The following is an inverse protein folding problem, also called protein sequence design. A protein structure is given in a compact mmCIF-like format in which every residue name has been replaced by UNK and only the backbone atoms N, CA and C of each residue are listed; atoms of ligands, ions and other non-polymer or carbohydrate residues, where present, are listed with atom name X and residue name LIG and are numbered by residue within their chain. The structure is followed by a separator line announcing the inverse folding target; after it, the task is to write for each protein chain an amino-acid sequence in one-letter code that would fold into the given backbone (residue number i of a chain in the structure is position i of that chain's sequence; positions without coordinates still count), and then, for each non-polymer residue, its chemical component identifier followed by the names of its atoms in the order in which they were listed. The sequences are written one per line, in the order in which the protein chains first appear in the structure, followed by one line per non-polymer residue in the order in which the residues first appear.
data_IF_514045310203
#
_entry.id   IF_514045310203
#
_cell.length_a   1.000
_cell.length_b   1.000
_cell.length_c   1.000
_cell.angle_alpha   90.00
_cell.angle_beta   90.00
_cell.angle_gamma   90.00
#
_symmetry.space_group_name_H-M   'P 1'
#
loop_
_entity.id
_entity.type
_entity.pdbx_description
1 polymer ?
#
# COMPACT_ATOMS: atom_id res chain seq x y z
N UNK A 1 20.02 5.38 -22.29
CA UNK A 1 19.34 5.18 -23.06
C UNK A 1 18.17 4.67 -22.51
N UNK A 2 17.30 4.99 -22.01
CA UNK A 2 15.93 4.20 -21.76
C UNK A 2 15.36 3.63 -22.89
N UNK A 3 15.18 2.16 -22.35
CA UNK A 3 14.93 1.17 -23.64
C UNK A 3 13.30 1.77 -23.15
N UNK A 4 12.44 1.72 -24.51
CA UNK A 4 11.25 2.31 -24.32
C UNK A 4 10.24 0.82 -24.00
N UNK A 5 10.29 0.35 -23.10
CA UNK A 5 9.81 -0.87 -22.99
C UNK A 5 7.74 -1.03 -23.13
N UNK A 6 7.79 -1.53 -24.14
CA UNK A 6 6.17 -1.70 -24.26
C UNK A 6 5.24 -2.15 -23.14
N UNK A 7 4.51 -1.71 -22.28
CA UNK A 7 4.22 -2.00 -20.99
C UNK A 7 2.65 -2.55 -21.91
N UNK A 8 2.60 -4.19 -21.88
CA UNK A 8 1.67 -4.72 -21.86
C UNK A 8 0.32 -4.52 -21.50
N UNK A 9 -1.11 -4.49 -21.55
CA UNK A 9 -2.21 -4.85 -20.42
C UNK A 9 -2.69 -5.76 -20.68
N UNK A 10 -3.00 -6.55 -19.48
CA UNK A 10 -4.43 -7.88 -19.72
C UNK A 10 -5.46 -7.62 -18.77
N UNK A 11 -6.47 -7.41 -19.46
CA UNK A 11 -7.24 -7.01 -18.53
C UNK A 11 -8.28 -8.81 -18.19
N UNK A 12 -8.31 -8.87 -17.02
CA UNK A 12 -8.97 -9.98 -16.94
C UNK A 12 -10.16 -10.22 -15.32
N UNK A 13 -11.24 -11.37 -15.26
CA UNK A 13 -12.10 -11.05 -14.40
C UNK A 13 -11.73 -11.81 -12.94
N UNK A 14 -11.86 -11.18 -11.90
CA UNK A 14 -11.76 -12.07 -11.11
C UNK A 14 -11.99 -13.89 -11.17
N UNK A 15 -13.03 -14.04 -11.50
CA UNK A 15 -13.37 -15.31 -12.05
C UNK A 15 -11.72 -15.94 -13.20
N UNK A 16 -11.02 -16.22 -12.25
CA UNK A 16 -9.45 -17.06 -13.22
C UNK A 16 -9.33 -18.09 -13.77
N UNK A 17 -11.33 -18.60 -13.28
CA UNK A 17 -11.16 -20.21 -14.27
C UNK A 17 -11.30 -20.13 -15.87
N UNK A 18 -11.98 -18.14 -16.07
CA UNK A 18 -12.32 -18.64 -17.78
C UNK A 18 -11.68 -18.28 -18.59
N UNK A 19 -11.23 -19.32 -19.87
CA UNK A 19 -10.43 -19.68 -20.48
C UNK A 19 -9.32 -18.46 -21.05
N UNK A 20 -10.15 -17.15 -21.49
CA UNK A 20 -9.32 -15.87 -21.81
C UNK A 20 -8.20 -15.21 -20.46
N UNK A 21 -9.24 -15.51 -19.22
CA UNK A 21 -8.28 -14.54 -17.51
C UNK A 21 -7.03 -16.18 -17.22
N UNK A 22 -7.44 -17.05 -17.62
CA UNK A 22 -6.32 -17.97 -17.29
C UNK A 22 -5.43 -17.96 -18.55
N UNK A 23 -5.43 -17.46 -20.00
CA UNK A 23 -4.26 -17.57 -20.75
C UNK A 23 -3.64 -16.25 -20.33
N UNK A 24 -3.96 -14.93 -20.28
CA UNK A 24 -3.67 -14.03 -19.66
C UNK A 24 -2.69 -14.20 -18.61
N UNK A 25 -2.99 -14.76 -17.85
CA UNK A 25 -2.61 -14.81 -16.63
C UNK A 25 -0.88 -15.70 -17.16
N UNK A 26 -1.32 -16.87 -17.62
CA UNK A 26 -0.37 -17.56 -18.17
C UNK A 26 0.69 -17.03 -18.71
N UNK A 27 0.63 -15.72 -19.71
CA UNK A 27 1.40 -15.04 -20.08
C UNK A 27 2.40 -14.03 -19.71
N UNK A 28 1.41 -13.54 -18.69
CA UNK A 28 1.88 -12.57 -17.30
C UNK A 28 2.67 -12.89 -16.63
N UNK A 29 2.48 -14.58 -15.88
CA UNK A 29 3.54 -15.55 -15.27
C UNK A 29 5.02 -15.57 -15.96
N UNK A 30 4.79 -16.11 -17.44
CA UNK A 30 6.09 -16.05 -18.10
C UNK A 30 7.06 -14.72 -18.21
N UNK A 31 6.37 -13.64 -17.76
CA UNK A 31 7.11 -12.29 -17.98
C UNK A 31 7.69 -12.36 -16.36
N UNK A 32 7.09 -12.52 -15.63
CA UNK A 32 7.46 -12.69 -13.79
C UNK A 32 8.92 -13.63 -14.16
N UNK A 33 8.59 -14.99 -14.69
CA UNK A 33 9.66 -16.39 -14.23
C UNK A 33 10.92 -15.66 -15.48
N UNK A 34 10.78 -15.26 -16.49
CA UNK A 34 11.78 -14.63 -17.22
C UNK A 34 12.14 -13.56 -16.58
N UNK A 35 12.11 -13.00 -15.40
CA UNK A 35 12.70 -12.08 -14.70
C UNK A 35 12.27 -10.20 -15.46
N UNK A 36 11.29 -10.17 -15.84
CA UNK A 36 10.96 -9.25 -16.33
C UNK A 36 9.44 -8.49 -15.23
N UNK A 37 9.27 -7.23 -15.17
CA UNK A 37 8.44 -6.55 -14.40
C UNK A 37 7.01 -7.08 -14.54
N UNK A 38 6.31 -7.07 -14.19
CA UNK A 38 4.41 -7.36 -14.05
C UNK A 38 3.63 -6.49 -12.70
N UNK A 39 2.85 -5.51 -13.27
CA UNK A 39 2.29 -5.21 -12.28
C UNK A 39 0.76 -5.89 -12.00
N UNK A 40 0.09 -6.21 -10.38
CA UNK A 40 -0.84 -6.94 -10.78
C UNK A 40 -1.64 -6.76 -9.19
N UNK A 41 -2.80 -6.86 -9.61
CA UNK A 41 -3.93 -6.35 -8.42
C UNK A 41 -4.04 -7.30 -7.08
N UNK A 42 -4.11 -6.89 -5.23
CA UNK A 42 -3.99 -7.56 -4.26
C UNK A 42 -5.27 -6.97 -4.05
N UNK A 43 -6.21 -7.77 -2.82
CA UNK A 43 -6.81 -7.02 -2.03
C UNK A 43 -6.74 -6.01 -1.21
N UNK A 44 -4.79 -5.46 -1.42
CA UNK A 44 -4.92 -4.21 -0.53
C UNK A 44 -4.35 -2.91 -1.57
N UNK A 45 -3.35 -2.92 -2.63
CA UNK A 45 -2.85 -2.23 -3.25
C UNK A 45 -2.37 -3.28 -4.57
N UNK A 46 -2.26 -2.67 -5.10
CA UNK A 46 -1.40 -2.90 -6.83
C UNK A 46 0.07 -3.14 -6.54
N UNK A 47 0.62 -4.33 -6.40
CA UNK A 47 1.74 -4.96 -6.44
C UNK A 47 2.83 -4.66 -7.73
N UNK A 48 4.21 -4.22 -7.68
CA UNK A 48 5.15 -4.88 -8.67
C UNK A 48 5.61 -5.78 -8.86
N UNK A 49 5.32 -6.41 -9.28
CA UNK A 49 6.08 -7.92 -8.98
C UNK A 49 7.49 -8.33 -10.12
N UNK A 50 8.26 -9.06 -9.12
CA UNK A 50 8.94 -9.43 -9.64
C UNK A 50 9.90 -11.23 -9.06
N UNK A 51 10.50 -12.04 -9.64
CA UNK A 51 10.97 -13.34 -9.16
C UNK A 51 11.80 -13.00 -8.01
N UNK A 52 11.28 -13.55 -7.01
CA UNK A 52 11.93 -13.00 -5.52
C UNK A 52 13.29 -13.82 -5.67
N UNK A 53 13.54 -14.59 -6.65
CA UNK A 53 14.94 -15.47 -7.04
C UNK A 53 16.01 -15.06 -7.39
N UNK A 54 15.81 -13.95 -7.89
CA UNK A 54 17.03 -13.41 -8.76
C UNK A 54 16.70 -11.98 -8.68
N UNK A 55 18.18 -11.21 -8.50
CA UNK A 55 19.07 -10.01 -7.84
C UNK A 55 18.56 -9.11 -9.17
N UNK A 56 18.72 -9.85 -10.37
CA UNK A 56 18.54 -8.87 -11.55
C UNK A 56 17.33 -8.36 -11.98
N UNK A 57 16.33 -9.67 -11.70
CA UNK A 57 14.72 -9.12 -12.02
C UNK A 57 14.26 -8.00 -10.53
N UNK A 58 14.80 -8.55 -9.59
CA UNK A 58 14.53 -7.25 -8.16
C UNK A 58 15.20 -5.67 -8.11
N UNK A 59 16.54 -5.67 -9.19
CA UNK A 59 17.08 -4.93 -9.39
C UNK A 59 16.04 -3.46 -9.99
N UNK A 60 15.22 -4.42 -11.35
CA UNK A 60 14.77 -3.77 -11.90
C UNK A 60 12.97 -3.00 -11.48
N UNK A 61 12.65 -3.78 -10.25
CA UNK A 61 11.67 -2.84 -9.27
C UNK A 61 12.36 -1.30 -8.32
N UNK A 62 13.70 -1.61 -8.43
CA UNK A 62 13.97 -0.82 -7.55
C UNK A 62 14.32 0.79 -8.92
N UNK A 63 15.07 0.68 -9.91
CA UNK A 63 15.12 1.23 -11.04
C UNK A 63 14.07 1.94 -11.52
N UNK A 64 13.02 0.77 -11.83
CA UNK A 64 11.40 1.40 -12.51
C UNK A 64 10.57 2.25 -11.49
N UNK A 65 10.48 2.05 -10.56
CA UNK A 65 10.06 2.40 -9.09
C UNK A 65 10.96 4.20 -8.70
N UNK A 66 12.48 3.85 -8.67
CA UNK A 66 13.01 4.87 -8.19
C UNK A 66 13.35 5.15 -6.97
N UNK A 67 13.03 3.66 -6.20
CA UNK A 67 13.28 3.41 -4.90
C UNK A 67 14.62 3.15 -4.57
N UNK A 68 15.14 3.48 -2.97
CA UNK A 68 16.57 3.17 -2.63
C UNK A 68 16.55 1.41 -2.32
N UNK A 69 17.67 0.63 -2.61
CA UNK A 69 17.73 -0.13 -2.34
C UNK A 69 17.76 -0.51 -1.15
N UNK A 70 17.74 0.11 -0.08
CA UNK A 70 18.09 -0.28 1.43
C UNK A 70 16.89 -0.79 1.88
N UNK A 71 15.55 -0.88 1.40
CA UNK A 71 14.10 -1.43 1.97
C UNK A 71 13.70 -2.08 1.19
N UNK A 72 13.41 -3.19 2.11
CA UNK A 72 13.01 -4.77 1.49
C UNK A 72 11.87 -5.05 0.68
N UNK A 73 12.11 -5.88 0.46
CA UNK A 73 10.76 -6.13 -0.49
C UNK A 73 9.65 -7.29 0.48
N UNK A 74 8.16 -7.06 -0.07
CA UNK A 74 7.82 -8.65 0.52
C UNK A 74 7.12 -9.80 -0.69
N UNK A 75 7.60 -10.78 -0.04
CA UNK A 75 7.25 -11.86 -0.96
C UNK A 75 6.18 -12.35 -1.21
N UNK A 76 5.43 -12.88 -2.08
CA UNK A 76 4.39 -12.57 -2.31
C UNK A 76 3.98 -14.61 -2.74
N UNK A 77 3.31 -15.29 -1.92
CA UNK A 77 2.95 -16.81 -2.55
C UNK A 77 1.56 -17.22 -3.17
N UNK A 78 1.23 -17.79 -3.76
CA UNK A 78 0.23 -18.06 -4.58
C UNK A 78 -0.47 -19.61 -3.36
N UNK A 79 -0.01 -20.16 -2.58
CA UNK A 79 -0.55 -21.40 -1.70
C UNK A 79 0.52 -21.77 -0.86
N UNK A 80 0.06 -22.43 0.08
CA UNK A 80 0.61 -22.41 1.79
C UNK A 80 2.15 -23.45 1.47
N UNK A 81 1.90 -24.28 0.38
CA UNK A 81 3.30 -25.00 -0.24
C UNK A 81 4.74 -24.68 -0.64
N UNK A 82 4.03 -23.63 -0.83
CA UNK A 82 5.40 -22.47 -1.21
C UNK A 82 6.21 -21.80 -0.41
N UNK A 83 5.72 -21.94 0.74
CA UNK A 83 6.48 -20.89 2.15
C UNK A 83 7.47 -21.70 2.51
N UNK A 84 7.40 -23.03 2.24
CA UNK A 84 8.89 -23.75 2.99
C UNK A 84 10.04 -23.37 1.61
N UNK A 85 9.84 -22.58 0.26
CA UNK A 85 11.01 -22.63 -0.47
C UNK A 85 11.31 -20.90 -0.25
N UNK A 86 10.80 -20.35 0.57
CA UNK A 86 10.80 -18.94 1.09
C UNK A 86 11.51 -18.55 2.48
N UNK A 87 10.63 -19.31 3.63
CA UNK A 87 11.09 -19.41 5.04
C UNK A 87 11.70 -20.44 5.29
N UNK A 88 12.11 -20.57 6.60
CA UNK A 88 12.45 -21.50 7.39
C UNK A 88 12.63 -21.54 8.91
N UNK A 89 12.35 -22.44 9.73
CA UNK A 89 12.29 -21.50 11.51
C UNK A 89 10.93 -21.38 11.86
N UNK A 90 9.50 -21.56 11.23
CA UNK A 90 8.45 -21.33 11.25
C UNK A 90 7.85 -21.27 12.44
N UNK A 91 7.35 -20.20 13.15
CA UNK A 91 7.14 -20.55 14.80
C UNK A 91 5.92 -20.85 14.82
N UNK A 92 5.49 -21.32 15.86
CA UNK A 92 3.70 -22.48 16.08
C UNK A 92 2.76 -20.30 15.63
N UNK A 93 3.21 -19.50 17.09
CA UNK A 93 2.43 -18.31 16.35
C UNK A 93 2.27 -17.83 15.30
N UNK A 94 3.32 -18.15 14.69
CA UNK A 94 3.18 -17.94 12.82
C UNK A 94 2.49 -18.48 12.26
N UNK A 95 2.41 -20.18 12.39
CA UNK A 95 1.37 -20.63 11.96
C UNK A 95 0.05 -20.47 12.21
N UNK A 96 0.00 -20.26 13.33
CA UNK A 96 -1.92 -19.70 14.05
C UNK A 96 -2.46 -18.50 13.45
N UNK A 97 -1.10 -17.75 13.00
CA UNK A 97 -1.60 -16.48 12.48
C UNK A 97 -1.73 -16.71 10.49
N UNK A 98 -0.85 -17.25 10.37
CA UNK A 98 -1.49 -18.08 8.85
C UNK A 98 -2.90 -18.48 8.58
N UNK A 99 -2.99 -19.78 9.71
CA UNK A 99 -4.38 -20.12 9.83
C UNK A 99 -6.07 -18.69 9.73
N UNK A 100 -5.44 -18.23 10.78
CA UNK A 100 -6.52 -16.83 10.65
C UNK A 100 -6.52 -15.87 10.00
N UNK A 101 -5.71 -15.56 9.44
CA UNK A 101 -5.51 -14.04 8.04
C UNK A 101 -5.23 -15.07 6.42
N UNK A 102 -4.33 -15.68 6.53
CA UNK A 102 -3.84 -16.27 4.89
C UNK A 102 -4.81 -17.16 4.55
N UNK A 103 -5.26 -16.49 2.92
CA UNK A 103 -4.83 -15.48 2.15
C UNK A 103 -5.96 -14.36 2.74
N UNK A 104 -4.61 -13.22 2.95
CA UNK A 104 -5.35 -12.23 3.72
C UNK A 104 -4.39 -10.92 3.59
N UNK A 105 -4.67 -9.86 4.78
CA UNK A 105 -3.57 -9.00 4.50
C UNK A 105 -2.73 -8.46 5.94
N UNK A 106 -2.24 -10.03 5.95
CA UNK A 106 -0.99 -9.90 6.50
C UNK A 106 0.34 -10.11 6.63
N UNK A 107 1.26 -9.62 6.47
CA UNK A 107 2.56 -10.01 6.10
C UNK A 107 3.76 -10.92 7.75
N UNK A 108 4.44 -12.01 7.18
CA UNK A 108 5.02 -12.01 8.62
C UNK A 108 6.69 -11.87 8.22
N UNK A 109 6.91 -11.48 8.89
CA UNK A 109 8.70 -11.24 8.84
C UNK A 109 9.34 -12.95 9.63
N UNK A 110 9.41 -13.24 8.73
CA UNK A 110 10.25 -14.39 8.95
C UNK A 110 11.89 -15.12 8.73
N UNK A 111 12.63 -16.02 9.14
CA UNK A 111 13.50 -16.23 9.17
C UNK A 111 14.10 -17.18 7.38
N UNK A 112 15.00 -16.33 6.73
CA UNK A 112 15.07 -16.31 5.47
C UNK A 112 15.64 -17.61 4.95
N UNK A 113 14.28 -18.60 4.21
CA UNK A 113 15.59 -19.81 3.37
C UNK A 113 16.82 -19.11 2.48
N UNK A 114 17.43 -20.28 2.25
CA UNK A 114 18.57 -19.98 0.96
C UNK A 114 18.17 -19.90 -0.36
N UNK A 115 18.22 -18.88 -1.09
CA UNK A 115 18.40 -18.98 -2.83
C UNK A 115 17.46 -17.62 -3.05
N UNK A 116 16.46 -17.36 -1.56
CA UNK A 116 15.94 -15.70 -1.70
C UNK A 116 17.18 -14.65 -2.16
N UNK A 117 16.90 -13.99 -3.14
CA UNK A 117 17.75 -12.84 -3.52
C UNK A 117 18.15 -11.80 -2.46
N UNK A 118 19.14 -11.45 -2.63
CA UNK A 118 20.00 -10.89 -0.96
C UNK A 118 19.30 -9.31 -1.72
N UNK A 119 18.90 -8.80 -2.45
CA UNK A 119 17.98 -7.19 -2.66
C UNK A 119 16.71 -7.78 -2.39
N UNK A 120 16.15 -8.73 -2.82
CA UNK A 120 14.52 -8.70 -1.46
C UNK A 120 14.74 -8.61 -0.08
N UNK A 121 15.35 -8.94 0.60
CA UNK A 121 15.68 -8.31 1.91
C UNK A 121 16.51 -7.82 2.84
N UNK A 122 17.34 -6.69 1.31
CA UNK A 122 18.33 -5.52 1.67
C UNK A 122 19.35 -6.26 2.74
N UNK A 123 19.83 -7.38 2.58
CA UNK A 123 21.03 -8.18 3.05
C UNK A 123 20.63 -8.56 4.56
N UNK A 124 19.58 -8.39 4.72
CA UNK A 124 18.87 -8.71 6.28
C UNK A 124 18.51 -10.54 6.53
N UNK A 125 18.97 -10.91 7.34
CA UNK A 125 18.39 -12.51 7.69
C UNK A 125 16.77 -12.87 7.63
N UNK A 126 16.02 -12.06 7.72
CA UNK A 126 14.57 -11.94 7.38
C UNK A 126 13.77 -11.79 6.49
N UNK A 127 12.62 -12.34 5.70
CA UNK A 127 11.98 -11.94 4.78
C UNK A 127 10.44 -11.79 5.01
N UNK A 128 10.22 -10.85 4.84
CA UNK A 128 8.62 -10.40 4.72
C UNK A 128 8.17 -11.46 3.86
N UNK A 129 6.66 -12.31 3.69
CA UNK A 129 5.89 -13.17 3.64
C UNK A 129 4.58 -12.85 3.65
N UNK A 130 4.04 -13.02 2.44
CA UNK A 130 2.62 -12.73 2.54
C UNK A 130 1.76 -13.42 1.40
N UNK A 131 0.60 -14.27 1.81
CA UNK A 131 -0.43 -14.77 0.85
C UNK A 131 -1.50 -14.08 0.90
N UNK A 132 -1.60 -13.08 -0.51
CA UNK A 132 -2.54 -11.98 -0.93
C UNK A 132 -3.71 -13.11 -1.21
N UNK A 133 -5.28 -11.97 -0.52
CA UNK A 133 -6.52 -12.45 -1.05
C UNK A 133 -7.24 -12.48 -2.05
N UNK A 134 -6.19 -12.48 -3.36
CA UNK A 134 -6.90 -11.83 -4.25
C UNK A 134 -6.76 -13.03 -5.72
N UNK A 135 -8.10 -13.51 -6.10
CA UNK A 135 -7.94 -14.43 -6.83
C UNK A 135 -7.06 -14.19 -8.25
N UNK A 136 -6.96 -13.32 -8.56
CA UNK A 136 -5.98 -12.77 -9.45
C UNK A 136 -4.28 -13.15 -8.94
N UNK A 137 -4.20 -12.64 -7.84
CA UNK A 137 -2.86 -12.14 -7.92
C UNK A 137 -2.22 -14.17 -7.23
N UNK A 138 -3.71 -14.68 -6.58
CA UNK A 138 -2.95 -16.20 -6.13
C UNK A 138 -2.81 -16.71 -7.50
N UNK A 139 -3.33 -16.56 -8.49
CA UNK A 139 -3.34 -17.40 -9.84
C UNK A 139 -2.37 -17.12 -10.74
N UNK A 140 -1.54 -15.61 -10.26
CA UNK A 140 -0.59 -15.56 -11.37
C UNK A 140 0.47 -15.83 -10.38
N UNK A 141 0.76 -15.70 -9.30
CA UNK A 141 2.16 -16.51 -8.46
C UNK A 141 1.68 -17.88 -8.54
N UNK A 142 1.20 -18.94 -8.55
CA UNK A 142 1.48 -20.10 -9.34
C UNK A 142 1.56 -20.76 -10.84
N UNK A 143 0.90 -19.73 -11.65
CA UNK A 143 1.67 -19.82 -12.77
C UNK A 143 2.70 -19.49 -13.22
N UNK A 144 3.48 -18.44 -12.37
CA UNK A 144 4.85 -17.71 -12.47
C UNK A 144 5.81 -18.89 -12.22
N UNK A 145 5.43 -20.22 -11.25
CA UNK A 145 6.26 -21.53 -10.32
C UNK A 145 7.30 -20.86 -9.87
N UNK A 146 7.65 -18.93 -9.33
CA UNK A 146 8.40 -18.94 -8.09
C UNK A 146 7.79 -17.45 -7.44
N UNK A 147 8.20 -17.32 -6.07
CA UNK A 147 7.60 -16.29 -5.35
C UNK A 147 8.18 -15.44 -5.96
N UNK A 148 7.02 -14.21 -6.02
CA UNK A 148 6.68 -12.90 -6.24
C UNK A 148 7.10 -11.81 -5.58
N UNK A 149 8.56 -10.98 -5.36
CA UNK A 149 8.60 -9.73 -4.68
C UNK A 149 7.88 -8.93 -5.18
N UNK A 150 7.05 -8.03 -4.53
CA UNK A 150 6.34 -7.15 -4.78
C UNK A 150 6.18 -6.19 -3.95
N UNK A 151 6.33 -4.47 -3.71
CA UNK A 151 6.08 -3.60 -3.62
C UNK A 151 4.91 -3.20 -3.93
N UNK A 152 4.36 -2.18 -3.81
CA UNK A 152 3.01 -1.09 -4.31
C UNK A 152 3.97 -0.69 -5.87
N UNK A 153 2.87 -0.90 -6.87
CA UNK A 153 3.10 -0.77 -7.85
C UNK A 153 3.06 1.15 -8.14
N UNK A 154 3.88 2.03 -7.74
CA UNK A 154 4.06 3.70 -7.87
C UNK A 154 5.10 3.70 -8.09
N UNK A 155 5.37 4.77 -8.63
CA UNK A 155 6.90 5.69 -8.34
C UNK A 155 6.76 6.13 -6.81
N UNK A 156 7.83 6.05 -6.20
CA UNK A 156 8.24 5.93 -5.01
C UNK A 156 8.05 7.76 -4.59
N UNK A 157 7.50 7.47 -3.28
CA UNK A 157 6.68 9.04 -3.00
C UNK A 157 5.44 9.15 -3.36
N UNK A 158 4.86 8.86 -4.80
CA UNK A 158 3.40 8.82 -4.47
C UNK A 158 2.11 8.18 -4.13
N UNK A 159 1.15 8.45 -3.91
CA UNK A 159 0.14 7.39 -3.36
C UNK A 159 -0.05 5.97 -3.75
N UNK A 160 -0.39 5.09 -3.26
CA UNK A 160 -0.51 3.84 -3.86
C UNK A 160 -1.24 3.50 -4.46
N UNK A 161 -1.13 2.45 -5.97
CA UNK A 161 -1.85 2.93 -6.67
C UNK A 161 -3.47 1.29 -6.17
N UNK A 162 -4.34 1.96 -6.36
CA UNK A 162 -5.50 1.22 -5.91
C UNK A 162 -6.52 0.99 -7.42
N UNK A 163 -5.84 1.11 -8.26
CA UNK A 163 -6.74 0.45 -9.83
C UNK A 163 -5.42 0.74 -10.94
N UNK A 164 -5.60 -0.08 -12.09
CA UNK A 164 -4.48 -0.53 -13.07
C UNK A 164 -4.16 1.23 -14.00
N UNK A 165 -5.37 1.92 -13.58
CA UNK A 165 -4.74 3.17 -14.45
C UNK A 165 -3.84 4.17 -13.68
N UNK A 166 -3.75 3.98 -12.36
CA UNK A 166 -2.86 4.47 -11.49
C UNK A 166 -1.64 3.72 -11.37
N UNK A 167 -1.36 2.92 -11.90
CA UNK A 167 -0.25 1.92 -11.84
C UNK A 167 0.40 2.35 -13.67
N UNK A 168 -0.90 2.69 -14.51
CA UNK A 168 -0.64 3.22 -15.83
C UNK A 168 0.55 4.29 -16.02
N UNK A 169 -0.14 5.16 -15.34
CA UNK A 169 0.42 6.80 -14.67
C UNK A 169 1.58 6.80 -14.31
N UNK A 170 2.28 6.02 -13.38
CA UNK A 170 3.10 5.87 -12.68
C UNK A 170 4.37 4.42 -13.30
N UNK A 171 3.83 3.58 -14.21
CA UNK A 171 5.33 3.21 -14.34
C UNK A 171 4.90 2.59 -16.08
N UNK A 172 3.44 3.02 -16.76
CA UNK A 172 3.63 3.15 -18.39
C UNK A 172 5.49 3.91 -19.04
N UNK A 173 5.94 2.38 -20.02
CA UNK A 173 6.88 2.93 -20.43
C UNK A 173 8.34 2.29 -19.76
N UNK A 174 8.18 1.63 -18.69
CA UNK A 174 8.89 1.28 -17.08
C UNK A 174 8.93 -0.08 -16.59
N UNK A 175 7.77 -0.75 -17.42
CA UNK A 175 7.68 -2.19 -16.87
C UNK A 175 6.64 -2.54 -18.06
N UNK A 176 7.06 -4.43 -18.51
CA UNK A 176 6.75 -5.20 -19.29
C UNK A 176 5.30 -5.33 -19.21
N UNK A 177 4.24 -5.46 -18.13
CA UNK A 177 2.94 -5.47 -18.52
C UNK A 177 2.26 -5.22 -16.92
N UNK A 178 1.11 -4.84 -17.11
CA UNK A 178 -0.07 -4.62 -16.15
C UNK A 178 -0.98 -5.63 -16.23
N UNK A 179 -1.66 -6.43 -15.16
CA UNK A 179 -2.78 -7.47 -15.43
C UNK A 179 -3.83 -6.48 -14.61
N UNK A 180 -4.92 -6.25 -15.17
CA UNK A 180 -5.77 -5.20 -14.82
C UNK A 180 -7.43 -6.19 -14.34
N UNK A 181 -7.31 -6.21 -13.33
CA UNK A 181 -8.25 -7.05 -12.60
C UNK A 181 -9.39 -5.93 -11.56
N UNK A 182 -9.66 -4.87 -11.96
CA UNK A 182 -10.53 -3.67 -11.45
C UNK A 182 -9.69 -3.18 -10.06
N UNK A 183 -10.64 -2.47 -9.19
CA UNK A 183 -10.28 -2.18 -8.19
C UNK A 183 -9.83 -2.74 -6.88
N UNK A 184 -9.16 -2.26 -6.16
CA UNK A 184 -8.29 -3.48 -5.13
C UNK A 184 -9.38 -3.52 -3.83
N UNK A 185 -9.57 -3.69 -3.12
CA UNK A 185 -10.62 -3.85 -1.68
C UNK A 185 -10.29 -3.01 -0.38
N UNK A 186 -9.03 -3.09 0.12
CA UNK A 186 -9.09 -2.89 1.60
C UNK A 186 -8.05 -1.32 1.14
N UNK A 187 -7.60 -1.05 0.41
CA UNK A 187 -7.43 0.48 0.06
C UNK A 187 -5.69 0.81 0.56
N UNK A 188 -5.58 0.07 2.47
CA UNK A 188 -4.40 0.87 2.33
C UNK A 188 -3.26 -1.04 2.55
N UNK A 189 -2.09 -0.93 2.72
CA UNK A 189 -0.91 -1.76 2.80
C UNK A 189 -1.76 -2.87 3.75
N UNK A 190 -0.46 -3.86 3.40
CA UNK A 190 -0.96 -4.98 5.24
C UNK A 190 -0.11 -4.83 6.00
N UNK A 191 -0.86 -5.23 7.29
CA UNK A 191 -0.09 -5.21 8.36
C UNK A 191 1.22 -6.15 8.46
N UNK A 192 2.53 -5.43 9.13
CA UNK A 192 3.73 -6.55 8.90
C UNK A 192 3.88 -6.41 10.62
N UNK A 193 3.96 -7.85 10.62
CA UNK A 193 4.83 -8.34 11.70
C UNK A 193 5.57 -8.64 11.93
N UNK A 194 6.89 -8.93 13.21
CA UNK A 194 8.10 -9.81 13.10
C UNK A 194 7.69 -10.66 14.25
N UNK A 195 7.97 -12.29 13.48
CA UNK A 195 7.58 -13.29 14.44
C UNK A 195 8.99 -13.84 14.56
N UNK A 196 9.77 -12.89 14.71
CA UNK A 196 11.41 -13.34 14.98
C UNK A 196 11.81 -12.98 16.37
N UNK A 197 11.27 -12.39 16.70
CA UNK A 197 11.00 -11.54 17.90
C UNK A 197 9.80 -11.72 19.28
N UNK A 198 10.12 -11.46 20.81
CA UNK A 198 9.20 -12.30 21.92
C UNK A 198 9.16 -10.91 22.30
N UNK A 199 7.83 -10.48 23.09
CA UNK A 199 6.75 -10.65 21.72
C UNK A 199 7.16 -10.03 20.50
N UNK A 200 5.98 -11.01 20.04
CA UNK A 200 5.97 -10.83 18.20
C UNK A 200 5.45 -9.03 18.24
N UNK A 201 5.98 -8.25 16.79
CA UNK A 201 5.91 -6.77 17.02
C UNK A 201 5.81 -6.82 16.20
N UNK A 202 4.79 -5.92 15.88
CA UNK A 202 3.76 -5.05 14.48
C UNK A 202 4.63 -3.95 14.21
N UNK A 203 5.38 -4.00 13.19
CA UNK A 203 6.56 -2.88 12.44
C UNK A 203 5.29 -1.76 11.71
N UNK A 204 4.18 -2.43 10.82
CA UNK A 204 3.15 -1.27 10.55
C UNK A 204 1.97 -2.14 10.52
N UNK A 205 1.25 -1.25 11.27
CA UNK A 205 -0.05 -1.29 11.20
C UNK A 205 -1.03 -1.13 9.73
N UNK A 206 -1.96 -2.04 9.71
CA UNK A 206 -2.82 -2.03 8.32
C UNK A 206 -4.24 -3.15 8.30
N UNK A 207 -4.57 -3.70 7.01
CA UNK A 207 -5.61 -3.80 7.00
C UNK A 207 -5.94 -5.10 8.34
N UNK A 208 -5.59 -5.61 8.80
CA UNK A 208 -5.42 -6.56 10.09
C UNK A 208 -5.11 -5.79 11.59
N UNK A 209 -5.91 -5.86 12.34
CA UNK A 209 -5.65 -4.97 13.37
C UNK A 209 -4.87 -5.09 14.58
N UNK A 210 -4.41 -4.26 15.42
CA UNK A 210 -3.36 -4.80 16.70
C UNK A 210 -4.36 -5.87 17.61
N UNK A 211 -5.49 -5.32 18.03
CA UNK A 211 -6.73 -6.19 18.70
C UNK A 211 -6.95 -7.65 17.85
N UNK A 212 -7.07 -7.76 16.66
CA UNK A 212 -7.34 -9.02 15.74
C UNK A 212 -5.94 -10.20 15.86
N UNK A 213 -4.82 -9.32 16.05
CA UNK A 213 -3.93 -10.28 15.94
C UNK A 213 -3.38 -11.26 17.74
N UNK A 214 -4.14 -10.31 18.57
CA UNK A 214 -3.71 -10.52 20.47
C UNK A 214 -4.81 -11.67 20.26
N UNK A 215 -5.98 -11.59 19.65
CA UNK A 215 -7.28 -12.46 19.45
C UNK A 215 -6.81 -13.97 19.61
N UNK A 216 -5.60 -13.85 18.53
CA UNK A 216 -5.24 -15.42 18.05
C UNK A 216 -3.82 -15.52 19.11
N UNK A 217 -2.83 -14.47 18.80
CA UNK A 217 -1.89 -15.20 19.70
C UNK A 217 -1.41 -14.72 21.04
N UNK A 218 -2.19 -13.54 21.72
CA UNK A 218 -1.64 -13.05 22.89
C UNK A 218 -1.05 -11.83 22.37
N UNK A 219 -0.51 -11.28 23.24
CA UNK A 219 0.78 -9.89 23.50
C UNK A 219 1.56 -9.68 22.36
N UNK A 220 1.33 -9.22 21.76
CA UNK A 220 1.98 -8.16 20.51
C UNK A 220 2.28 -6.78 21.39
N UNK A 221 3.81 -6.49 20.29
CA UNK A 221 4.10 -5.40 20.70
C UNK A 221 4.18 -4.74 19.56
N UNK A 222 4.04 -2.83 19.39
CA UNK A 222 3.74 -2.02 18.32
C UNK A 222 5.67 -1.25 18.38
N UNK A 223 6.06 -1.15 17.21
CA UNK A 223 7.47 -0.89 16.87
C UNK A 223 7.45 0.61 17.55
N UNK A 224 7.83 1.18 18.37
CA UNK A 224 8.25 2.25 18.66
C UNK A 224 8.59 2.82 17.20
N UNK A 225 9.26 2.95 16.11
CA UNK A 225 9.54 3.74 14.73
C UNK A 225 8.58 3.52 14.43
N UNK A 226 7.08 3.92 14.08
CA UNK A 226 6.06 3.47 13.90
C UNK A 226 5.49 4.54 15.03
N UNK A 227 5.69 4.97 15.84
CA UNK A 227 5.05 6.17 16.72
C UNK A 227 6.24 7.32 16.67
N UNK A 228 7.54 7.29 16.44
CA UNK A 228 8.65 8.02 16.39
C UNK A 228 9.47 8.17 15.08
N UNK A 229 9.84 9.38 14.12
CA UNK A 229 10.13 9.74 13.62
C UNK A 229 11.88 9.14 13.40
N UNK A 230 12.66 8.01 14.12
CA UNK A 230 13.98 8.06 14.23
C UNK A 230 14.76 7.06 13.12
N UNK A 231 15.43 7.56 13.12
CA UNK A 231 16.87 7.21 11.86
C UNK A 231 17.18 5.91 11.58
N UNK A 232 16.84 4.29 11.65
CA UNK A 232 17.47 3.38 11.43
C UNK A 232 16.95 2.66 9.66
N UNK A 233 17.98 1.68 9.33
CA UNK A 233 17.69 0.96 8.35
C UNK A 233 16.48 0.52 8.35
N UNK A 234 15.09 0.90 7.24
CA UNK A 234 13.89 0.09 7.63
C UNK A 234 13.81 -1.50 7.09
N UNK A 235 13.21 -1.77 8.48
CA UNK A 235 13.38 -3.46 8.46
C UNK A 235 11.90 -3.67 7.40
N UNK A 236 10.61 -2.68 7.86
CA UNK A 236 9.48 -2.77 7.06
C UNK A 236 9.63 -1.77 5.71
N UNK A 237 9.17 -1.90 4.48
CA UNK A 237 8.25 -0.84 3.73
C UNK A 237 7.70 -0.01 4.16
N UNK A 238 7.54 1.31 3.86
CA UNK A 238 6.97 2.60 4.11
C UNK A 238 7.32 3.12 5.67
N UNK A 239 8.59 2.80 6.60
CA UNK A 239 8.68 3.43 7.36
C UNK A 239 9.44 4.67 7.18
N UNK A 240 10.36 5.00 6.44
CA UNK A 240 11.66 6.14 6.28
C UNK A 240 11.05 7.58 5.47
N UNK A 241 10.85 7.29 4.27
CA UNK A 241 10.83 8.57 3.44
C UNK A 241 9.27 9.39 2.74
N UNK A 242 9.03 10.32 2.41
CA UNK A 242 7.78 11.03 1.95
C UNK A 242 7.12 10.02 1.17
N UNK A 243 6.15 9.66 1.85
CA UNK A 243 4.95 8.62 1.42
C UNK A 243 3.76 8.64 1.18
N UNK A 244 3.23 8.79 0.46
CA UNK A 244 1.85 9.04 -0.04
C UNK A 244 1.27 10.60 -0.66
N UNK A 245 2.11 11.17 -0.58
CA UNK A 245 1.80 12.80 -0.58
C UNK A 245 1.20 12.83 -2.15
N UNK A 246 -0.03 13.52 -2.49
CA UNK A 246 -0.18 14.18 -3.42
C UNK A 246 1.03 15.37 -3.77
N UNK A 247 0.78 15.63 -4.78
CA UNK A 247 1.28 16.78 -5.77
C UNK A 247 1.29 17.91 -5.00
N UNK A 248 0.13 18.26 -4.97
CA UNK A 248 -0.81 19.46 -3.63
C UNK A 248 -0.17 19.87 -2.42
N UNK A 249 -0.33 20.63 -1.63
CA UNK A 249 -0.02 21.06 -0.47
C UNK A 249 -1.22 20.19 0.41
N UNK A 250 -1.08 19.29 1.28
CA UNK A 250 -1.98 18.49 1.80
C UNK A 250 -1.55 18.68 3.34
N UNK A 251 -2.24 19.41 3.93
CA UNK A 251 -2.74 19.87 5.87
C UNK A 251 -3.95 19.46 6.09
N UNK A 252 -3.13 18.80 7.69
CA UNK A 252 -4.08 17.96 8.29
C UNK A 252 -5.22 18.78 9.60
N UNK A 253 -6.58 19.08 9.59
CA UNK A 253 -7.33 19.80 10.09
C UNK A 253 -7.26 18.92 11.68
N UNK A 254 -7.35 19.02 13.04
CA UNK A 254 -7.57 18.24 13.87
C UNK A 254 -8.20 18.70 15.03
N UNK A 255 -9.22 18.80 15.93
CA UNK A 255 -9.98 19.60 16.72
C UNK A 255 -11.65 18.63 16.86
N UNK A 256 -12.17 19.75 17.33
CA UNK A 256 -13.53 19.94 17.31
C UNK A 256 -14.07 20.05 16.13
N UNK A 257 -15.37 19.52 15.87
CA UNK A 257 -16.03 19.60 14.65
C UNK A 257 -16.26 20.50 14.01
N UNK A 258 -16.92 21.88 14.79
CA UNK A 258 -17.08 23.22 15.20
C UNK A 258 -15.73 24.07 14.63
N UNK A 259 -14.89 24.06 15.25
CA UNK A 259 -13.32 24.46 15.52
C UNK A 259 -12.75 24.48 13.95
N UNK A 260 -12.71 22.53 13.47
CA UNK A 260 -11.81 22.39 12.82
C UNK A 260 -12.66 23.22 11.35
N UNK A 261 -13.58 22.93 11.20
CA UNK A 261 -14.77 24.03 10.04
C UNK A 261 -13.65 25.45 10.04
N UNK A 262 -14.27 26.13 11.30
CA UNK A 262 -13.89 27.58 11.27
C UNK A 262 -12.48 27.36 11.00
N UNK A 263 -11.43 26.82 11.34
CA UNK A 263 -10.38 27.08 10.93
C UNK A 263 -9.89 26.75 9.40
N UNK A 264 -10.39 25.28 8.83
CA UNK A 264 -10.87 25.26 7.26
C UNK A 264 -11.04 26.34 6.70
N UNK A 265 -11.75 26.91 7.24
CA UNK A 265 -12.65 28.29 6.37
C UNK A 265 -11.73 29.32 6.21
N UNK A 266 -11.15 29.66 7.16
CA UNK A 266 -9.90 30.70 7.12
C UNK A 266 -8.70 30.04 6.22
N UNK A 267 -8.24 29.12 6.41
CA UNK A 267 -6.94 28.59 5.80
C UNK A 267 -7.25 28.61 3.87
N UNK A 268 -8.44 28.26 3.46
CA UNK A 268 -9.09 27.92 2.32
C UNK A 268 -9.19 29.41 1.83
N UNK A 269 -9.66 30.76 2.67
CA UNK A 269 -9.86 32.06 2.39
C UNK A 269 -8.33 32.59 2.27
N UNK A 270 -7.46 32.29 2.42
CA UNK A 270 -5.98 32.70 2.57
C UNK A 270 -5.49 31.86 0.81
N UNK A 271 -5.80 30.72 1.05
CA UNK A 271 -5.27 30.06 -0.27
C UNK A 271 -5.68 30.38 -1.60
N UNK A 272 -6.85 31.04 -1.42
CA UNK A 272 -8.20 31.61 -2.45
C UNK A 272 -7.11 32.93 -2.83
N UNK A 273 -7.13 34.01 -1.54
CA UNK A 273 -6.27 34.87 -2.23
C UNK A 273 -4.89 34.85 -2.59
N UNK A 274 -3.72 33.64 -2.24
CA UNK A 274 -2.95 33.67 -3.13
C UNK A 274 -3.03 33.12 -4.45
N UNK A 275 -4.43 33.09 -4.89
CA UNK A 275 -5.02 32.42 -5.95
C UNK A 275 -4.78 30.77 -6.26
N UNK A 276 -4.30 30.03 -5.44
CA UNK A 276 -4.61 28.73 -4.95
C UNK A 276 -5.60 27.96 -5.72
N UNK A 277 -5.82 26.64 -6.35
CA UNK A 277 -6.76 25.89 -6.46
C UNK A 277 -6.79 24.77 -5.27
N UNK A 278 -8.13 24.82 -4.50
CA UNK A 278 -8.52 24.59 -3.38
C UNK A 278 -9.34 23.30 -2.95
N UNK A 279 -9.04 22.14 -2.34
CA UNK A 279 -9.64 20.98 -1.87
C UNK A 279 -10.56 20.69 -0.58
N UNK A 280 -10.95 20.40 -0.11
CA UNK A 280 -10.84 19.48 0.73
C UNK A 280 -11.33 17.87 0.81
N UNK A 281 -10.75 17.26 1.79
CA UNK A 281 -11.33 16.03 2.00
C UNK A 281 -11.97 15.74 3.44
N UNK A 282 -13.27 14.79 3.42
CA UNK A 282 -13.95 15.41 4.62
C UNK A 282 -14.81 14.07 4.63
N UNK A 283 -15.34 13.47 6.27
CA UNK A 283 -15.67 12.61 6.09
C UNK A 283 -17.37 12.56 5.60
N UNK A 284 -18.04 11.31 5.63
CA UNK A 284 -19.24 11.72 4.60
C UNK A 284 -20.54 12.24 5.50
N UNK A 285 -20.40 12.60 6.78
CA UNK A 285 -21.08 12.72 7.98
C UNK A 285 -20.98 14.19 7.87
N UNK A 286 -19.90 15.39 7.14
CA UNK A 286 -19.56 16.50 6.95
C UNK A 286 -19.76 16.72 5.53
N UNK A 287 -19.88 16.20 4.91
CA UNK A 287 -20.29 16.45 3.06
C UNK A 287 -20.71 17.49 3.22
N UNK A 288 -21.88 17.35 3.56
CA UNK A 288 -22.85 18.55 3.26
C UNK A 288 -22.52 20.17 4.12
N UNK A 289 -21.44 20.27 4.32
CA UNK A 289 -21.21 21.50 4.83
C UNK A 289 -20.04 22.03 3.55
N UNK A 290 -19.74 21.60 2.77
CA UNK A 290 -18.46 21.26 1.90
C UNK A 290 -19.01 21.23 0.92
N UNK A 291 -19.97 20.95 0.00
CA UNK A 291 -20.50 20.81 -0.75
C UNK A 291 -21.10 22.27 -1.52
N UNK A 292 -20.52 22.12 -2.75
CA UNK A 292 -20.57 23.95 -3.71
C UNK A 292 -20.41 24.65 -2.68
N UNK A 293 -19.63 24.89 -1.87
CA UNK A 293 -19.16 25.55 -0.97
C UNK A 293 -17.94 26.94 -1.84
N UNK A 294 -18.21 28.11 -1.94
CA UNK A 294 -17.51 29.23 -3.12
C UNK A 294 -15.42 29.11 -2.49
N UNK A 295 -15.39 28.80 -1.07
CA UNK A 295 -14.16 28.40 -1.21
C UNK A 295 -13.19 27.52 -1.29
N UNK A 296 -14.05 26.08 -1.76
CA UNK A 296 -13.84 25.08 -2.10
C UNK A 296 -14.00 24.54 -3.72
N UNK A 297 -13.19 24.82 -4.52
CA UNK A 297 -12.91 23.83 -6.31
C UNK A 297 -13.09 22.56 -5.86
N UNK A 298 -12.51 21.64 -5.01
CA UNK A 298 -12.90 20.38 -5.16
C UNK A 298 -13.44 20.06 -3.82
N UNK A 299 -14.71 19.03 -3.85
CA UNK A 299 -14.96 18.54 -1.87
C UNK A 299 -14.56 16.44 -2.48
N UNK A 300 -13.74 16.19 -1.82
CA UNK A 300 -14.04 14.47 -1.75
C UNK A 300 -14.46 13.80 -0.06
N UNK A 301 -15.00 13.02 -0.45
CA UNK A 301 -16.09 12.40 0.37
C UNK A 301 -14.96 11.27 0.22
N UNK A 302 -14.39 10.93 1.61
CA UNK A 302 -13.49 10.03 1.98
C UNK A 302 -13.91 9.31 3.27
N UNK A 303 -15.08 8.23 3.13
CA UNK A 303 -15.43 7.29 3.42
C UNK A 303 -16.31 8.14 4.70
N UNK A 304 -16.49 7.19 5.97
CA UNK A 304 -17.66 7.69 7.12
C UNK A 304 -16.63 7.42 8.40
N UNK A 305 -17.28 8.42 9.66
CA UNK A 305 -16.78 7.98 10.89
C UNK A 305 -17.01 6.88 11.39
N UNK A 306 -18.11 6.38 11.14
CA UNK A 306 -18.95 5.00 11.40
C UNK A 306 -17.91 4.01 10.74
N UNK A 307 -17.46 4.16 9.67
CA UNK A 307 -17.02 3.06 9.05
C UNK A 307 -15.31 3.11 8.60
N UNK A 308 -14.56 3.21 9.11
CA UNK A 308 -12.77 3.29 8.89
C UNK A 308 -12.75 2.42 7.71
N UNK A 309 -13.27 1.59 7.63
CA UNK A 309 -12.90 0.70 6.18
C UNK A 309 -13.12 1.41 4.76
N UNK A 310 -14.55 1.65 4.98
CA UNK A 310 -14.60 3.14 3.81
C UNK A 310 -13.43 3.72 3.67
N UNK A 311 -12.59 4.74 4.85
CA UNK A 311 -11.82 5.68 5.18
C UNK A 311 -10.91 4.77 3.79
N UNK A 312 -10.07 3.69 4.37
CA UNK A 312 -8.82 2.85 3.93
C UNK A 312 -8.88 2.33 2.81
N UNK A 313 -10.10 2.60 1.96
CA UNK A 313 -10.67 2.35 1.07
C UNK A 313 -10.33 3.55 -0.32
N UNK A 314 -11.05 4.29 0.59
CA UNK A 314 -10.98 5.71 -0.83
C UNK A 314 -10.10 6.53 -0.34
N UNK A 315 -9.24 6.46 0.70
CA UNK A 315 -7.99 7.18 0.66
C UNK A 315 -6.99 7.61 -0.12
N UNK A 316 -6.47 6.45 -0.85
CA UNK A 316 -5.28 6.37 -2.10
C UNK A 316 -6.11 6.87 -3.45
N UNK A 317 -7.52 7.09 -3.23
CA UNK A 317 -8.24 7.22 -4.67
C UNK A 317 -8.13 8.52 -4.24
N UNK A 318 -8.59 9.37 -3.66
CA UNK A 318 -9.23 10.32 -3.08
C UNK A 318 -7.88 11.51 -3.02
N UNK A 319 -6.80 10.76 -2.44
CA UNK A 319 -5.64 11.48 -2.61
C UNK A 319 -5.05 11.97 -4.00
N UNK A 320 -5.31 10.83 -5.47
CA UNK A 320 -4.82 10.42 -6.84
C UNK A 320 -5.80 11.58 -7.33
N UNK A 321 -6.85 11.69 -6.81
CA UNK A 321 -8.24 12.63 -7.52
C UNK A 321 -7.86 13.60 -7.45
N UNK A 322 -7.41 14.55 -6.43
CA UNK A 322 -6.65 15.73 -6.11
C UNK A 322 -5.69 16.02 -7.06
N UNK A 323 -4.77 14.94 -7.39
CA UNK A 323 -3.24 15.26 -8.98
C UNK A 323 -4.48 15.48 -10.14
N UNK A 324 -5.34 15.09 -10.60
CA UNK A 324 -6.10 14.48 -11.45
C UNK A 324 -6.83 15.76 -11.68
N UNK A 325 -7.37 16.58 -10.72
CA UNK A 325 -8.32 17.66 -10.66
C UNK A 325 -7.33 18.66 -10.30
N UNK A 326 -5.52 18.46 -10.42
CA UNK A 326 -4.71 19.48 -10.20
C UNK A 326 -4.99 20.35 -8.98
N UNK A 327 -5.50 20.31 -7.87
CA UNK A 327 -5.68 20.66 -6.86
C UNK A 327 -4.20 21.26 -5.58
N UNK A 328 -4.29 22.12 -5.74
CA UNK A 328 -2.96 22.95 -5.23
C UNK A 328 -2.37 22.90 -3.76
N UNK A 329 -4.05 23.25 -2.80
CA UNK A 329 -3.64 23.56 -1.38
C UNK A 329 -4.99 22.72 -0.92
N UNK A 330 -4.97 21.63 -0.22
CA UNK A 330 -5.63 20.15 -0.05
C UNK A 330 -5.86 20.24 1.71
N UNK A 331 -7.16 20.88 2.53
CA UNK A 331 -7.22 20.44 3.34
C UNK A 331 -7.75 19.19 3.83
N UNK A 332 -7.47 18.53 5.01
CA UNK A 332 -7.94 17.21 5.10
C UNK A 332 -8.63 16.93 6.59
N UNK A 333 -9.72 16.71 6.85
CA UNK A 333 -10.16 16.15 8.30
C UNK A 333 -9.67 14.96 8.80
N UNK A 334 -9.64 14.65 10.55
CA UNK A 334 -8.67 13.73 10.97
C UNK A 334 -9.51 12.27 11.26
N UNK A 335 -9.19 11.48 11.24
CA UNK A 335 -10.05 10.25 12.03
C UNK A 335 -9.63 9.72 13.30
N UNK A 336 -10.50 8.66 13.91
CA UNK A 336 -9.96 8.45 15.37
C UNK A 336 -9.02 7.40 14.90
N UNK A 337 -8.00 7.37 15.96
CA UNK A 337 -6.91 6.47 15.89
C UNK A 337 -7.42 4.90 16.73
N UNK A 338 -7.81 4.38 16.19
CA UNK A 338 -8.84 3.53 16.63
C UNK A 338 -8.81 2.21 15.77
N UNK A 339 -8.26 1.03 16.25
CA UNK A 339 -8.32 -0.36 15.38
C UNK A 339 -7.80 0.37 13.92
N UNK A 340 -8.03 0.26 12.41
CA UNK A 340 -8.45 0.64 11.43
C UNK A 340 -7.36 2.06 11.42
N UNK A 341 -8.44 2.91 12.06
CA UNK A 341 -7.72 4.17 11.78
C UNK A 341 -6.36 4.03 12.31
N UNK A 342 -5.63 3.75 13.25
CA UNK A 342 -4.26 3.75 13.29
C UNK A 342 -3.46 3.26 11.81
N UNK A 343 -3.83 2.83 10.77
CA UNK A 343 -3.74 2.79 9.61
C UNK A 343 -3.75 3.84 8.81
N UNK A 344 -4.86 4.17 8.73
CA UNK A 344 -5.23 5.48 8.24
C UNK A 344 -4.95 6.63 8.26
N UNK A 345 -4.38 6.97 9.61
CA UNK A 345 -3.85 7.91 10.04
C UNK A 345 -2.28 8.20 9.75
N UNK A 346 -1.47 6.75 9.79
CA UNK A 346 -0.63 6.76 9.65
C UNK A 346 -0.15 7.37 8.30
N UNK A 347 -1.06 6.77 7.45
CA UNK A 347 -0.59 7.03 5.65
C UNK A 347 -0.93 8.48 5.44
N UNK A 348 -2.14 9.57 6.20
CA UNK A 348 -2.79 10.49 5.93
C UNK A 348 -2.03 11.27 6.34
N UNK A 349 -1.14 11.47 7.76
CA UNK A 349 0.30 11.61 8.05
C UNK A 349 1.46 12.01 7.31
N UNK A 350 1.51 10.59 6.77
CA UNK A 350 3.04 10.59 6.15
C UNK A 350 2.67 11.31 4.93
N UNK A 351 1.33 11.24 3.72
CA UNK A 351 1.07 12.21 3.19
C UNK A 351 1.01 13.51 2.94
N UNK A 352 0.67 13.79 4.64
CA UNK A 352 0.59 15.29 4.43
C UNK A 352 1.78 16.09 5.07
N UNK A 353 2.92 14.64 5.40
CA UNK A 353 4.06 14.51 5.94
C UNK A 353 4.33 15.80 7.11
N UNK A 354 3.45 15.16 8.20
CA UNK A 354 2.88 15.58 9.14
C UNK A 354 2.56 17.09 9.89
N UNK A 355 1.92 17.30 8.45
CA UNK A 355 1.74 19.13 8.55
C UNK A 355 -0.06 19.28 9.00
N UNK A 356 0.27 19.06 10.57
CA UNK A 356 -0.99 18.89 11.47
C UNK A 356 -1.23 20.09 12.50
N UNK A 357 -2.56 21.01 11.89
CA UNK A 357 -3.18 22.27 12.36
C UNK A 357 -4.28 21.54 13.24
N UNK A 358 -4.16 21.95 14.59
CA UNK A 358 -5.17 21.94 15.98
C UNK A 358 -5.48 23.16 15.70
N UNK A 359 -7.18 22.94 15.85
CA UNK A 359 -8.48 24.02 15.66
C UNK A 359 -8.89 24.44 17.22
#
# INVERSE_FOLDING_TARGET
MEQNILTKVWVVDKNVEEQKSCAHLVDAAKLVESGELVAFPTETVYGLGANALSDEAVEKIFVAKGRPSDNPLIVHIGEKSQLDTVATDIPVKARQLMEAFWPGPLTMFLPKKAGIASKVTAGLSTVGVRMPDHPVALELIKQAHVPIAAPSANRSGRPSPTTAQHVLEDLAGRISGIVDGGSTGVGVESTTIDMTVEPPMIHRPGGITVEQIERVIGEVAIDPAFLTEEKEQPISPGMKYKHYAPKGDLWLVSGQEDKVRAKMLELLKEAKEQGLTTGVMVPREHLNHWDNHALVDVTLQCGSLASLEEVAQDLYTDLRRFDEEQIQFILAETYPREGLGLAVMNRLEKAASHRIIKA
#
